data_IF_795818282905
#
_entry.id   IF_795818282905
#
_cell.length_a   1.000
_cell.length_b   1.000
_cell.length_c   1.000
_cell.angle_alpha   90.00
_cell.angle_beta   90.00
_cell.angle_gamma   90.00
#
_symmetry.space_group_name_H-M   'P 1'
#
loop_
_entity.id
_entity.type
_entity.pdbx_description
1 polymer ?
#
# COMPACT_ATOMS: atom_id res chain seq x y z
N UNK A 1 -52.76 7.93 -1.29
CA UNK A 1 -51.89 8.32 -1.33
C UNK A 1 -50.65 7.52 -2.02
N UNK A 2 -50.10 7.71 -3.41
CA UNK A 2 -49.41 7.45 -4.56
C UNK A 2 -48.88 8.38 -4.54
N UNK A 3 -47.87 9.11 -4.95
CA UNK A 3 -47.40 10.44 -5.82
C UNK A 3 -47.02 10.05 -7.55
N UNK A 4 -47.78 10.66 -7.99
CA UNK A 4 -47.31 10.91 -9.43
C UNK A 4 -46.24 11.88 -9.43
N UNK A 5 -45.12 11.08 -9.86
CA UNK A 5 -43.62 12.21 -10.47
C UNK A 5 -44.22 12.58 -12.11
N UNK A 6 -43.57 13.95 -12.26
CA UNK A 6 -44.44 14.61 -13.60
C UNK A 6 -43.08 14.20 -14.71
N UNK A 7 -42.96 13.95 -15.73
CA UNK A 7 -42.06 13.67 -16.82
C UNK A 7 -42.22 15.48 -17.24
N UNK A 8 -41.15 15.73 -17.79
CA UNK A 8 -40.99 16.99 -18.69
C UNK A 8 -41.12 17.16 -19.71
N UNK A 9 -41.74 18.52 -20.49
CA UNK A 9 -42.51 19.08 -21.49
C UNK A 9 -41.02 18.71 -22.47
N UNK A 10 -41.78 18.59 -23.20
CA UNK A 10 -40.66 18.01 -24.89
C UNK A 10 -41.93 18.23 -26.20
N UNK A 11 -43.17 17.58 -26.11
CA UNK A 11 -43.57 17.60 -27.20
C UNK A 11 -44.85 18.14 -27.73
N UNK A 12 -44.27 18.54 -29.39
CA UNK A 12 -45.10 19.08 -30.31
C UNK A 12 -44.47 18.81 -31.92
N UNK A 13 -45.23 18.76 -32.51
CA UNK A 13 -47.04 18.63 -32.35
C UNK A 13 -47.33 17.54 -34.14
N UNK A 14 -48.28 16.71 -33.94
CA UNK A 14 -49.67 16.03 -34.77
C UNK A 14 -48.81 16.12 -36.54
N UNK A 15 -49.64 14.80 -36.52
CA UNK A 15 -49.95 14.79 -37.78
C UNK A 15 -50.99 13.90 -37.63
N UNK A 16 -52.24 14.11 -37.52
CA UNK A 16 -53.49 13.41 -37.47
C UNK A 16 -53.88 12.90 -38.90
N UNK A 17 -53.68 11.54 -39.50
CA UNK A 17 -54.40 10.68 -40.06
C UNK A 17 -55.69 10.01 -39.53
N UNK A 18 -56.94 10.34 -39.65
CA UNK A 18 -58.15 9.44 -39.91
C UNK A 18 -57.84 9.28 -40.97
N UNK A 19 -57.79 7.39 -41.03
CA UNK A 19 -58.82 7.17 -42.62
C UNK A 19 -59.63 5.53 -41.63
N UNK A 20 -60.49 5.72 -41.68
CA UNK A 20 -61.27 4.35 -41.69
C UNK A 20 -62.21 3.88 -43.27
N UNK A 21 -61.22 3.39 -43.55
CA UNK A 21 -61.67 1.92 -44.34
C UNK A 21 -60.70 1.03 -45.03
N UNK A 22 -61.77 0.09 -45.38
CA UNK A 22 -61.18 -1.70 -45.14
C UNK A 22 -60.25 -1.68 -46.57
N UNK A 23 -59.42 -3.28 -46.36
CA UNK A 23 -60.01 -4.26 -45.81
C UNK A 23 -59.22 -5.42 -45.59
N UNK A 24 -59.29 -6.62 -44.72
CA UNK A 24 -58.38 -7.78 -44.54
C UNK A 24 -57.49 -7.98 -45.81
N UNK A 25 -56.41 -7.95 -45.49
CA UNK A 25 -55.32 -8.55 -46.34
C UNK A 25 -54.12 -8.93 -45.20
N UNK A 26 -54.18 -10.65 -45.02
CA UNK A 26 -52.51 -11.02 -44.62
C UNK A 26 -51.89 -10.66 -46.08
N UNK A 27 -51.43 -9.87 -45.88
CA UNK A 27 -49.81 -9.86 -46.36
C UNK A 27 -48.68 -9.67 -45.61
N UNK A 28 -48.17 -10.73 -45.54
CA UNK A 28 -46.79 -10.75 -44.55
C UNK A 28 -45.68 -10.20 -45.40
N UNK A 29 -45.69 -9.12 -45.52
CA UNK A 29 -44.57 -8.11 -45.50
C UNK A 29 -43.52 -8.15 -44.32
N UNK A 30 -42.71 -9.00 -44.50
CA UNK A 30 -41.29 -8.91 -43.43
C UNK A 30 -41.09 -7.40 -43.70
N UNK A 31 -41.80 -6.99 -41.94
CA UNK A 31 -41.29 -6.11 -41.35
C UNK A 31 -39.66 -6.21 -40.94
N UNK A 32 -38.87 -6.19 -42.13
CA UNK A 32 -37.35 -6.07 -41.87
C UNK A 32 -37.00 -5.17 -40.43
N UNK A 33 -37.51 -4.96 -39.23
CA UNK A 33 -37.00 -4.00 -38.27
C UNK A 33 -35.61 -3.58 -38.66
N UNK A 34 -35.86 -2.58 -38.62
CA UNK A 34 -34.05 -2.19 -38.79
C UNK A 34 -33.17 -2.89 -37.94
N UNK A 35 -32.04 -3.59 -38.16
CA UNK A 35 -31.49 -4.37 -37.09
C UNK A 35 -31.09 -3.16 -36.42
N UNK A 36 -31.71 -3.23 -35.31
CA UNK A 36 -31.07 -1.43 -34.13
C UNK A 36 -29.63 -2.01 -33.93
N UNK A 37 -28.89 -1.50 -34.65
CA UNK A 37 -27.60 -1.20 -34.59
C UNK A 37 -26.86 -0.37 -33.23
N UNK A 38 -28.37 -0.28 -32.32
CA UNK A 38 -27.94 0.18 -31.03
C UNK A 38 -26.74 -0.74 -30.59
N UNK A 39 -25.42 -0.94 -30.58
CA UNK A 39 -24.93 -1.80 -29.48
C UNK A 39 -24.76 -0.40 -28.41
N UNK A 40 -25.33 -1.09 -27.54
CA UNK A 40 -25.66 -0.19 -26.34
C UNK A 40 -24.40 -0.47 -25.76
N UNK A 41 -23.61 1.12 -25.39
CA UNK A 41 -22.39 1.26 -25.65
C UNK A 41 -21.98 0.38 -24.42
N UNK A 42 -21.18 -0.16 -24.58
CA UNK A 42 -20.75 -0.99 -22.82
C UNK A 42 -21.51 -2.36 -22.43
N UNK A 43 -22.49 -2.92 -23.45
CA UNK A 43 -23.00 -4.27 -23.00
C UNK A 43 -22.70 -5.12 -24.37
N UNK A 44 -22.25 -6.52 -23.96
CA UNK A 44 -21.69 -7.66 -24.87
C UNK A 44 -22.52 -9.02 -24.74
N UNK A 45 -22.53 -9.87 -25.48
CA UNK A 45 -22.85 -11.33 -25.03
C UNK A 45 -24.29 -11.66 -26.12
N UNK A 46 -24.74 -12.66 -26.55
CA UNK A 46 -25.68 -13.34 -27.36
C UNK A 46 -27.26 -12.37 -27.23
N UNK A 47 -26.91 -11.90 -25.33
CA UNK A 47 -28.26 -11.51 -25.06
C UNK A 47 -28.44 -9.98 -24.39
N UNK A 48 -26.98 -9.53 -24.81
CA UNK A 48 -26.27 -8.25 -23.85
C UNK A 48 -26.24 -8.56 -22.31
N UNK A 49 -26.08 -9.79 -21.87
CA UNK A 49 -26.11 -9.58 -20.83
C UNK A 49 -25.08 -9.44 -20.09
N UNK A 50 -23.35 -9.12 -20.75
CA UNK A 50 -22.60 -8.63 -19.68
C UNK A 50 -22.18 -7.49 -20.12
N UNK A 51 -22.36 -6.87 -18.86
CA UNK A 51 -21.59 -5.30 -19.20
C UNK A 51 -20.36 -4.91 -18.60
N UNK A 52 -20.14 -3.46 -18.96
CA UNK A 52 -18.10 -3.63 -18.61
C UNK A 52 -18.55 -2.07 -17.35
N UNK A 53 -18.04 -2.78 -16.99
CA UNK A 53 -17.26 -1.03 -16.00
C UNK A 53 -15.41 -0.83 -16.49
N UNK A 54 -15.51 0.78 -16.84
CA UNK A 54 -14.82 1.20 -17.39
C UNK A 54 -13.84 -0.09 -18.24
N UNK A 55 -13.93 -0.24 -19.07
CA UNK A 55 -13.28 -1.56 -20.00
C UNK A 55 -13.00 -2.82 -19.72
N UNK A 56 -13.41 -2.84 -18.42
CA UNK A 56 -13.57 -4.74 -18.22
C UNK A 56 -14.58 -4.88 -18.17
N UNK A 57 -14.95 -6.18 -18.51
CA UNK A 57 -16.02 -7.06 -18.66
C UNK A 57 -16.43 -7.45 -16.99
N UNK A 58 -18.11 -7.68 -16.74
CA UNK A 58 -18.71 -7.60 -15.36
C UNK A 58 -17.55 -9.28 -14.63
N UNK A 59 -17.59 -10.24 -15.46
CA UNK A 59 -17.26 -11.63 -15.34
C UNK A 59 -16.00 -11.61 -14.85
N UNK A 60 -14.66 -10.79 -15.42
CA UNK A 60 -13.10 -10.47 -14.95
C UNK A 60 -13.50 -10.28 -13.46
N UNK A 61 -12.20 -11.35 -12.94
CA UNK A 61 -11.61 -11.21 -11.68
C UNK A 61 -11.10 -9.73 -11.67
N UNK A 62 -10.81 -9.05 -12.75
CA UNK A 62 -9.95 -7.59 -12.57
C UNK A 62 -11.21 -6.26 -12.54
N UNK A 63 -12.40 -6.54 -12.79
CA UNK A 63 -13.93 -5.54 -12.82
C UNK A 63 -13.78 -4.73 -11.32
N UNK A 64 -13.94 -3.75 -11.55
CA UNK A 64 -13.54 -2.73 -10.39
C UNK A 64 -12.51 -3.31 -9.14
N UNK A 65 -11.48 -3.34 -9.93
CA UNK A 65 -9.89 -3.34 -9.35
C UNK A 65 -10.07 -4.59 -8.50
N UNK A 66 -10.83 -5.59 -8.77
CA UNK A 66 -10.92 -6.79 -7.96
C UNK A 66 -11.47 -6.68 -6.46
N UNK A 67 -12.15 -5.82 -6.22
CA UNK A 67 -12.63 -5.22 -5.26
C UNK A 67 -14.18 -4.80 -4.70
N UNK A 68 -15.07 -5.29 -5.90
CA UNK A 68 -16.05 -4.85 -6.19
C UNK A 68 -17.06 -5.63 -7.39
N UNK A 69 -18.19 -5.54 -7.28
CA UNK A 69 -19.05 -5.67 -8.46
C UNK A 69 -19.66 -4.77 -9.82
N UNK A 70 -19.56 -4.87 -10.97
CA UNK A 70 -19.82 -4.13 -11.83
C UNK A 70 -21.66 -4.41 -12.03
N UNK A 71 -22.25 -3.42 -11.10
CA UNK A 71 -23.53 -3.03 -11.11
C UNK A 71 -24.39 -2.59 -12.17
N UNK A 72 -23.57 -1.92 -13.43
CA UNK A 72 -24.12 -1.47 -14.73
C UNK A 72 -23.09 -0.67 -15.22
N UNK A 73 -22.96 -0.37 -16.80
CA UNK A 73 -22.20 0.24 -17.26
C UNK A 73 -21.45 1.57 -16.43
N UNK A 74 -20.15 1.37 -16.26
CA UNK A 74 -19.01 2.16 -15.59
C UNK A 74 -19.41 2.41 -14.09
N UNK A 75 -20.75 1.36 -13.63
CA UNK A 75 -21.00 1.78 -11.85
C UNK A 75 -20.52 0.77 -11.44
N UNK A 76 -19.12 0.68 -10.16
CA UNK A 76 -18.78 -0.23 -9.56
C UNK A 76 -19.38 0.08 -8.14
N UNK A 77 -20.20 -1.54 -7.65
CA UNK A 77 -20.48 -1.35 -6.26
C UNK A 77 -18.96 -1.96 -5.47
N UNK A 78 -18.29 -1.12 -4.71
CA UNK A 78 -17.44 -1.60 -3.71
C UNK A 78 -17.44 -2.19 -2.92
N UNK A 79 -16.49 -3.17 -2.35
CA UNK A 79 -17.06 -4.34 -1.38
C UNK A 79 -16.15 -3.09 0.31
N UNK A 80 -16.92 -3.52 1.18
CA UNK A 80 -15.89 -2.89 2.49
C UNK A 80 -14.67 -2.42 2.16
N UNK A 81 -14.46 -1.55 3.12
CA UNK A 81 -13.11 -1.16 2.55
C UNK A 81 -12.33 -0.47 1.68
N UNK A 82 -13.02 -0.54 0.88
CA UNK A 82 -12.62 -0.15 -0.86
C UNK A 82 -13.53 1.29 -1.36
N UNK A 83 -13.11 2.05 -2.41
CA UNK A 83 -13.57 3.34 -2.56
C UNK A 83 -12.94 3.46 -3.82
N UNK A 84 -13.30 5.01 -4.76
CA UNK A 84 -12.83 4.95 -5.73
C UNK A 84 -13.86 4.53 -6.68
N UNK A 85 -13.45 5.24 -8.00
CA UNK A 85 -14.61 4.71 -9.39
C UNK A 85 -14.51 3.28 -9.66
N UNK A 86 -13.30 2.59 -9.65
CA UNK A 86 -12.67 1.22 -9.60
C UNK A 86 -13.31 0.49 -8.40
N UNK A 87 -12.85 0.93 -7.28
CA UNK A 87 -12.92 0.20 -6.27
C UNK A 87 -11.39 0.16 -5.66
N UNK A 88 -10.45 1.24 -6.41
CA UNK A 88 -8.67 1.30 -6.48
C UNK A 88 -8.44 1.60 -5.43
N UNK A 89 -9.06 2.46 -4.29
CA UNK A 89 -8.62 3.42 -3.35
C UNK A 89 -9.18 2.72 -1.76
N UNK A 90 -8.48 2.11 -0.67
CA UNK A 90 -8.45 1.84 0.70
C UNK A 90 -7.67 2.40 1.45
N UNK A 91 -7.58 1.99 3.19
CA UNK A 91 -7.04 2.60 3.44
C UNK A 91 -5.99 1.32 4.45
N UNK A 92 -4.87 1.80 5.00
CA UNK A 92 -4.57 1.18 5.78
C UNK A 92 -3.65 1.98 7.18
N UNK A 93 -4.45 1.51 7.98
CA UNK A 93 -4.49 1.86 9.82
C UNK A 93 -4.75 3.51 9.67
N UNK A 94 -5.63 3.97 8.92
CA UNK A 94 -5.63 5.56 8.40
C UNK A 94 -5.05 5.97 7.31
N UNK A 95 -3.99 5.60 6.80
CA UNK A 95 -3.45 6.26 5.53
C UNK A 95 -3.86 5.53 4.70
N UNK A 96 -3.75 6.39 3.24
CA UNK A 96 -4.09 5.59 2.15
C UNK A 96 -3.33 4.80 1.17
N UNK A 97 -4.11 3.78 0.18
CA UNK A 97 -2.87 3.10 -0.09
C UNK A 97 -1.71 3.72 -1.17
N UNK A 98 -1.50 4.75 -1.51
CA UNK A 98 -1.30 5.66 -2.57
C UNK A 98 -0.26 6.36 -1.60
N UNK A 99 -0.48 6.30 -0.32
CA UNK A 99 0.49 7.36 0.52
C UNK A 99 1.75 6.53 1.30
N UNK A 100 3.09 7.59 0.94
CA UNK A 100 4.01 6.98 1.38
C UNK A 100 4.25 6.30 3.04
N UNK A 101 3.27 6.85 4.02
CA UNK A 101 3.27 7.01 5.19
C UNK A 101 2.17 5.68 5.57
N UNK A 102 1.87 4.94 4.72
CA UNK A 102 1.15 4.07 4.78
C UNK A 102 2.25 3.17 5.46
N UNK A 103 1.69 1.95 6.27
CA UNK A 103 2.57 1.11 6.94
C UNK A 103 3.96 1.32 7.34
N UNK A 104 3.96 2.86 7.84
CA UNK A 104 5.46 3.27 8.37
C UNK A 104 6.41 3.67 7.55
N UNK A 105 6.13 4.06 6.13
CA UNK A 105 6.86 4.45 4.90
C UNK A 105 7.60 2.62 4.85
N UNK A 106 7.83 1.62 6.09
CA UNK A 106 8.53 0.40 5.62
C UNK A 106 7.76 -0.73 5.01
N UNK A 107 6.50 -0.73 4.26
CA UNK A 107 6.05 -1.95 3.75
C UNK A 107 5.17 -0.82 2.79
N UNK A 108 3.83 -2.33 2.14
CA UNK A 108 2.98 -1.80 0.64
C UNK A 108 1.48 -2.15 2.03
N UNK A 109 0.84 -1.09 1.66
CA UNK A 109 -0.72 -1.07 1.90
C UNK A 109 -1.40 -2.13 0.71
N UNK A 110 -1.77 -3.41 1.03
CA UNK A 110 -2.02 -4.57 0.15
C UNK A 110 -3.74 -4.08 -0.18
N UNK A 111 -4.37 -4.60 1.12
CA UNK A 111 -5.50 -4.32 1.63
C UNK A 111 -6.03 -3.35 2.67
N UNK A 112 -7.35 -3.16 3.02
CA UNK A 112 -7.70 -2.53 4.16
C UNK A 112 -7.23 -2.90 5.39
N UNK A 113 -6.48 -1.86 6.29
CA UNK A 113 -5.68 -2.31 7.43
C UNK A 113 -4.87 -3.49 7.27
N UNK A 114 -4.01 -3.50 6.14
CA UNK A 114 -3.51 -4.58 5.90
C UNK A 114 -2.17 -4.51 5.41
N UNK A 115 -0.93 -4.89 6.23
CA UNK A 115 0.27 -4.30 5.41
C UNK A 115 1.24 -5.45 5.22
N UNK A 116 1.79 -5.43 3.89
CA UNK A 116 3.01 -6.36 3.65
C UNK A 116 4.49 -5.35 3.69
N UNK A 117 5.06 -6.13 5.05
CA UNK A 117 6.01 -5.09 5.56
C UNK A 117 7.97 -5.55 4.65
N UNK A 118 8.31 -4.60 4.45
CA UNK A 118 9.18 -4.50 3.75
C UNK A 118 10.10 -5.95 4.53
N UNK A 119 11.73 -6.01 4.02
CA UNK A 119 12.54 -7.11 4.33
C UNK A 119 13.03 -6.60 5.65
N UNK A 120 12.72 -7.07 7.23
CA UNK A 120 13.81 -7.00 8.13
C UNK A 120 12.78 -6.24 8.99
N UNK A 121 11.49 -5.72 8.79
CA UNK A 121 10.34 -5.44 9.29
C UNK A 121 8.98 -6.12 9.74
N UNK A 122 8.23 -5.54 10.79
CA UNK A 122 7.74 -6.83 11.23
C UNK A 122 6.54 -6.02 12.54
N UNK A 123 5.20 -6.68 12.78
CA UNK A 123 4.40 -6.00 13.13
C UNK A 123 3.26 -5.15 12.10
N UNK A 124 1.97 -4.98 12.98
CA UNK A 124 0.49 -4.77 12.41
C UNK A 124 0.63 -3.59 10.56
N UNK A 125 1.90 -2.88 11.37
CA UNK A 125 1.76 -1.40 10.74
C UNK A 125 3.62 -1.69 9.93
N UNK A 126 4.11 -2.53 9.85
CA UNK A 126 5.77 -2.43 9.75
C UNK A 126 5.77 -1.29 10.50
N UNK A 127 5.97 -1.06 11.99
CA UNK A 127 6.44 -0.18 13.11
C UNK A 127 8.07 -0.78 13.68
N UNK A 128 8.34 -2.14 13.70
CA UNK A 128 9.19 -2.49 14.12
C UNK A 128 10.33 -3.38 13.37
N UNK A 129 11.40 -3.39 14.03
CA UNK A 129 12.47 -4.22 13.14
C UNK A 129 13.47 -4.49 14.44
N UNK A 130 14.14 -4.86 13.69
CA UNK A 130 15.40 -5.67 14.80
C UNK A 130 17.11 -4.69 14.43
N UNK A 131 17.94 -4.97 14.60
CA UNK A 131 19.19 -4.07 14.59
C UNK A 131 19.99 -5.43 15.52
N UNK A 132 20.92 -6.34 14.48
CA UNK A 132 21.74 -7.84 14.97
C UNK A 132 20.84 -8.40 16.23
N UNK A 133 19.55 -8.90 15.41
CA UNK A 133 19.11 -9.68 16.44
C UNK A 133 18.07 -9.25 17.87
N UNK A 134 18.82 -8.20 18.10
CA UNK A 134 18.13 -6.99 19.09
C UNK A 134 16.72 -6.03 18.86
N UNK A 135 16.17 -5.98 19.41
CA UNK A 135 14.52 -5.33 19.38
C UNK A 135 15.38 -3.65 18.97
N UNK A 136 14.71 -3.36 17.88
CA UNK A 136 15.07 -1.43 18.34
C UNK A 136 14.94 -0.84 19.18
N UNK A 137 14.07 -1.33 20.25
CA UNK A 137 13.47 -0.48 21.20
C UNK A 137 15.09 -1.09 22.44
N UNK A 138 15.94 -2.07 22.58
CA UNK A 138 16.55 -2.43 23.31
C UNK A 138 17.62 -1.50 23.65
N UNK A 139 18.12 -1.50 25.40
CA UNK A 139 18.85 -0.72 25.93
C UNK A 139 20.49 -1.26 25.28
N UNK A 140 20.18 -2.39 25.05
CA UNK A 140 21.79 -3.21 24.50
C UNK A 140 21.72 -2.74 22.91
N UNK A 141 21.44 -2.27 22.05
CA UNK A 141 21.25 -2.17 20.73
C UNK A 141 22.14 -1.28 20.10
N UNK A 142 23.19 -1.64 19.14
CA UNK A 142 24.05 -0.91 18.76
C UNK A 142 25.19 -0.95 19.73
N UNK A 143 25.25 -1.89 20.86
CA UNK A 143 25.74 -1.92 21.85
C UNK A 143 25.95 -1.16 22.86
N UNK A 144 24.67 -0.87 22.92
CA UNK A 144 24.33 0.42 24.18
C UNK A 144 25.02 1.71 23.80
N UNK A 145 25.54 1.97 22.15
CA UNK A 145 26.54 3.15 22.39
C UNK A 145 26.07 3.54 20.74
N UNK A 146 24.76 3.97 20.62
CA UNK A 146 23.86 4.32 19.28
C UNK A 146 22.38 3.88 19.53
N UNK A 147 22.40 4.21 18.28
CA UNK A 147 20.87 3.49 18.02
C UNK A 147 20.09 3.33 17.05
N UNK A 148 19.33 2.43 16.66
CA UNK A 148 18.52 1.31 15.70
C UNK A 148 18.19 2.55 14.47
N UNK A 149 18.70 2.49 13.57
CA UNK A 149 17.69 2.95 12.28
C UNK A 149 17.17 2.44 11.62
N UNK A 150 16.96 1.28 11.34
CA UNK A 150 16.65 0.30 10.50
C UNK A 150 17.15 -1.23 10.62
N UNK A 151 16.97 -2.14 9.76
CA UNK A 151 16.89 -3.55 10.18
C UNK A 151 18.66 -3.58 10.10
N UNK A 152 19.38 -4.01 11.04
CA UNK A 152 20.80 -4.00 11.35
C UNK A 152 21.58 -3.00 10.73
N UNK A 153 21.05 -1.69 11.22
CA UNK A 153 21.54 -0.56 10.57
C UNK A 153 21.69 0.40 12.05
N UNK A 154 22.66 0.92 12.34
CA UNK A 154 22.93 1.68 13.74
C UNK A 154 23.34 2.84 13.43
N UNK A 155 23.09 3.81 13.97
CA UNK A 155 24.04 4.97 14.25
C UNK A 155 24.66 5.44 15.28
N UNK A 156 26.10 5.75 15.24
CA UNK A 156 26.65 5.72 16.51
C UNK A 156 26.92 6.81 17.08
N UNK A 157 27.11 7.21 19.20
CA UNK A 157 27.04 8.17 19.42
C UNK A 157 28.71 8.88 19.15
N UNK A 158 28.72 9.97 19.71
CA UNK A 158 29.99 10.71 19.10
C UNK A 158 31.21 9.76 19.90
N UNK A 159 32.11 9.62 18.95
CA UNK A 159 33.64 8.68 19.60
C UNK A 159 33.71 7.09 19.53
N UNK A 160 32.25 6.42 19.00
CA UNK A 160 32.10 5.03 19.27
C UNK A 160 31.84 4.93 17.50
N UNK A 161 32.02 3.81 16.99
CA UNK A 161 32.07 3.29 15.28
C UNK A 161 31.80 1.61 15.30
N UNK A 162 32.24 1.65 13.86
CA UNK A 162 31.66 0.09 13.47
C UNK A 162 29.87 -0.44 13.41
N UNK A 163 29.89 -1.07 12.82
CA UNK A 163 28.94 -1.66 12.41
C UNK A 163 27.40 -1.45 13.63
N UNK A 164 27.94 -2.29 14.94
CA UNK A 164 27.75 -2.12 15.89
C UNK A 164 27.02 -1.26 17.10
N UNK A 165 28.48 -0.11 16.83
CA UNK A 165 29.22 0.85 17.74
C UNK A 165 29.44 0.42 18.92
N UNK A 166 30.85 -0.80 18.83
CA UNK A 166 31.35 -1.60 19.43
C UNK A 166 32.76 -1.01 19.56
N UNK A 167 33.35 -0.23 18.59
CA UNK A 167 34.51 0.32 18.25
C UNK A 167 34.46 1.50 18.98
N UNK A 168 35.66 1.66 19.36
CA UNK A 168 36.37 3.33 19.89
C UNK A 168 37.63 3.38 20.41
N UNK A 169 38.27 3.94 20.75
CA UNK A 169 39.82 4.53 20.56
C UNK A 169 40.02 4.88 22.07
N UNK A 170 41.50 4.17 22.49
CA UNK A 170 42.04 4.56 23.60
C UNK A 170 43.45 5.26 23.34
N UNK A 171 43.81 6.24 23.33
CA UNK A 171 44.48 7.32 23.24
C UNK A 171 45.67 7.48 21.24
N UNK A 172 44.10 7.50 20.82
CA UNK A 172 44.71 7.03 18.91
C UNK A 172 44.58 5.48 18.58
N UNK A 173 44.49 4.69 19.87
CA UNK A 173 44.80 3.33 19.24
C UNK A 173 43.11 2.87 19.41
N UNK A 174 43.15 2.14 18.24
CA UNK A 174 41.52 1.18 18.78
C UNK A 174 41.46 0.48 19.37
N UNK A 175 40.44 0.40 20.35
CA UNK A 175 40.10 -0.33 21.36
C UNK A 175 40.59 -2.02 21.33
N UNK A 176 40.39 -2.59 20.40
CA UNK A 176 41.23 -4.16 19.97
C UNK A 176 42.43 -4.60 19.14
N UNK A 177 43.06 -3.29 19.40
CA UNK A 177 44.34 -3.76 18.37
C UNK A 177 45.25 -4.27 19.79
N UNK A 178 46.53 -4.72 19.37
CA UNK A 178 47.36 -5.35 19.99
C UNK A 178 48.15 -4.38 21.16
N UNK A 179 48.48 -3.01 20.45
CA UNK A 179 49.09 -1.85 21.10
C UNK A 179 48.27 -0.94 22.14
N UNK A 180 47.80 -1.40 22.05
CA UNK A 180 46.24 -0.42 23.31
C UNK A 180 46.82 -0.39 24.57
N UNK A 181 46.35 0.95 25.21
CA UNK A 181 47.02 1.15 26.74
C UNK A 181 48.50 0.36 26.81
N UNK A 182 49.57 0.89 26.00
CA UNK A 182 50.36 0.58 25.49
C UNK A 182 51.27 -1.00 25.98
N UNK A 183 50.17 -2.03 25.31
CA UNK A 183 49.79 -3.39 25.45
C UNK A 183 49.84 -3.86 26.43
N UNK A 184 49.60 -3.11 27.75
CA UNK A 184 49.51 -3.37 29.03
C UNK A 184 48.90 -3.38 29.82
N UNK A 185 47.37 -3.09 29.20
CA UNK A 185 45.99 -2.96 29.75
C UNK A 185 44.77 -3.24 29.00
N UNK A 186 43.51 -2.98 29.38
CA UNK A 186 42.33 -2.91 28.77
C UNK A 186 41.78 -2.09 28.39
N UNK A 187 41.33 -1.33 27.16
CA UNK A 187 40.59 -0.27 26.91
C UNK A 187 39.24 -0.56 27.21
N UNK A 188 38.37 -0.10 28.33
CA UNK A 188 37.25 -0.39 28.96
C UNK A 188 36.23 0.63 28.36
N UNK A 189 36.75 2.04 28.23
CA UNK A 189 36.08 3.22 27.82
C UNK A 189 37.15 3.97 26.57
N UNK A 190 36.30 5.22 25.91
CA UNK A 190 37.55 5.97 25.48
C UNK A 190 38.32 6.39 26.42
N UNK A 191 39.37 6.38 26.10
CA UNK A 191 40.25 7.01 26.47
C UNK A 191 40.52 6.18 27.97
N UNK A 192 39.85 5.14 28.32
CA UNK A 192 40.10 4.67 29.75
C UNK A 192 40.72 3.41 29.64
N UNK A 193 41.99 3.32 30.12
CA UNK A 193 42.83 2.00 30.62
C UNK A 193 42.50 1.83 31.61
N UNK A 194 42.42 -0.09 31.54
CA UNK A 194 42.14 -0.36 33.02
C UNK A 194 44.11 -1.31 32.84
N UNK A 195 44.73 -1.03 34.05
CA UNK A 195 46.24 -1.87 33.72
C UNK A 195 46.35 -2.91 34.44
N UNK A 196 47.58 -3.61 33.72
CA UNK A 196 47.63 -4.90 34.51
C UNK A 196 48.24 -4.10 35.71
N UNK A 197 48.77 -5.51 36.73
CA UNK A 197 48.81 -4.99 37.92
C UNK A 197 50.35 -4.39 38.83
N UNK A 198 51.57 -4.47 37.04
CA UNK A 198 52.79 -3.99 37.31
C UNK A 198 52.98 -2.42 36.43
N UNK A 199 51.63 -2.03 35.99
CA UNK A 199 51.72 -1.37 34.83
C UNK A 199 50.84 -0.20 35.34
N UNK A 200 51.23 1.19 35.09
CA UNK A 200 50.49 2.86 35.68
C UNK A 200 50.89 3.57 34.57
N UNK A 201 50.13 5.04 35.24
CA UNK A 201 49.69 5.78 34.38
C UNK A 201 48.52 5.65 33.23
N UNK A 202 47.99 6.52 32.89
CA UNK A 202 46.60 7.45 31.84
C UNK A 202 46.46 5.91 30.89
N UNK A 203 47.86 5.69 30.19
CA UNK A 203 47.95 4.51 28.90
C UNK A 203 48.73 3.31 29.18
N UNK A 204 48.67 3.08 30.48
CA UNK A 204 49.55 2.02 31.03
C UNK A 204 51.23 1.87 30.68
N UNK A 205 51.54 3.12 30.53
CA UNK A 205 53.08 3.19 30.54
C UNK A 205 54.13 3.47 31.65
#
# INVERSE_FOLDING_TARGET
>A
MRVQHKLPSGASPELWINDSTYPLALSFTLITFPTANSTSVGFYGPQCEVNTCYRIESNSTLVCSGHGKCSSYNNCVCDDGYSGLQCEKFQCFGYYNSSSNACNGNGTCVAPNQCLCNAGYFGSECESYKCFSLNMNSSLVCSGNGYCVGPNACVCNNGYYGAQCDLWNCYGVIRNASGVCSGSGGCVDKNTCVCNNVTYGSNCE
#
